data_IF_391019473082
#
_entry.id   IF_391019473082
#
_cell.length_a   1.000
_cell.length_b   1.000
_cell.length_c   1.000
_cell.angle_alpha   90.00
_cell.angle_beta   90.00
_cell.angle_gamma   90.00
#
_symmetry.space_group_name_H-M   'P 1'
#
loop_
_entity.id
_entity.type
_entity.pdbx_description
1 polymer ?
#
# COMPACT_ATOMS: atom_id res chain seq x y z
N UNK A 1 3.94 0.13 12.39
CA UNK A 1 4.83 0.36 11.85
C UNK A 1 6.30 1.45 11.82
N UNK A 2 7.79 1.08 11.55
CA UNK A 2 8.65 2.21 12.29
C UNK A 2 10.26 1.68 11.04
N UNK A 3 11.49 2.01 11.13
CA UNK A 3 12.56 1.81 10.94
C UNK A 3 13.57 2.47 12.60
N UNK A 4 14.35 1.59 12.77
CA UNK A 4 15.62 1.95 14.12
C UNK A 4 16.73 1.40 13.81
N UNK A 5 17.50 1.91 14.62
CA UNK A 5 19.32 1.35 14.65
C UNK A 5 19.12 0.37 16.19
N UNK A 6 19.60 -0.67 15.67
CA UNK A 6 19.97 -1.38 17.20
C UNK A 6 20.76 -1.13 17.86
N UNK A 7 20.75 -1.18 19.34
CA UNK A 7 21.64 -0.39 20.27
C UNK A 7 22.19 -1.02 20.93
N UNK A 8 21.49 -2.30 21.30
CA UNK A 8 22.01 -3.68 22.08
C UNK A 8 21.38 -4.90 21.73
N UNK A 9 21.85 -5.82 22.05
CA UNK A 9 21.63 -7.35 21.33
C UNK A 9 22.04 -7.61 22.85
N UNK A 10 21.07 -9.18 22.77
CA UNK A 10 20.88 -9.88 23.97
C UNK A 10 22.06 -11.06 23.50
N UNK A 11 23.21 -11.83 24.42
CA UNK A 11 23.83 -12.74 23.79
C UNK A 11 23.21 -14.48 23.28
N UNK A 12 22.12 -14.22 23.28
CA UNK A 12 20.73 -15.21 22.37
C UNK A 12 20.97 -15.01 20.86
N UNK A 13 20.96 -13.75 20.46
CA UNK A 13 20.58 -12.79 19.13
C UNK A 13 21.48 -14.00 18.43
N UNK A 14 20.78 -14.23 17.12
CA UNK A 14 21.33 -14.98 16.73
C UNK A 14 21.57 -14.30 14.65
N UNK A 15 21.10 -13.36 14.34
CA UNK A 15 21.54 -12.49 13.15
C UNK A 15 20.96 -10.72 13.40
N UNK A 16 20.58 -10.06 14.72
CA UNK A 16 20.88 -8.88 14.47
C UNK A 16 22.48 -8.47 15.32
N UNK A 17 22.67 -7.19 14.70
CA UNK A 17 23.66 -6.82 15.63
C UNK A 17 23.79 -5.22 15.79
N UNK A 18 24.43 -4.84 16.71
CA UNK A 18 24.33 -3.66 17.19
C UNK A 18 25.16 -2.53 16.59
N UNK A 19 24.29 -1.40 16.39
CA UNK A 19 24.39 -0.31 14.57
C UNK A 19 23.47 -0.80 13.52
N UNK A 20 22.68 -2.17 13.37
CA UNK A 20 22.14 -1.75 11.80
C UNK A 20 21.32 -1.39 12.13
N UNK A 21 20.60 -1.13 10.66
CA UNK A 21 19.18 -0.72 10.89
C UNK A 21 18.02 -2.21 10.24
N UNK A 22 17.20 -1.53 11.76
CA UNK A 22 15.87 -2.77 11.18
C UNK A 22 14.79 -1.95 10.81
N UNK A 23 13.62 -2.92 10.57
CA UNK A 23 12.41 -2.80 10.04
C UNK A 23 11.86 -3.02 11.55
N UNK A 24 10.85 -1.99 12.00
CA UNK A 24 9.99 -3.01 13.18
C UNK A 24 8.39 -3.42 12.55
N UNK A 25 8.67 -4.67 12.68
CA UNK A 25 7.58 -5.46 12.19
C UNK A 25 6.36 -5.38 13.15
N UNK A 26 6.65 -5.25 14.72
CA UNK A 26 5.50 -5.60 15.87
C UNK A 26 4.89 -3.74 16.00
N UNK A 27 4.38 -3.11 16.91
CA UNK A 27 4.07 -2.40 17.84
C UNK A 27 4.60 -1.59 18.59
N UNK A 28 4.38 -0.43 19.23
CA UNK A 28 5.33 0.18 19.84
C UNK A 28 6.42 1.01 19.29
N UNK A 29 5.96 2.22 18.19
CA UNK A 29 7.20 2.78 17.39
C UNK A 29 6.76 4.15 17.66
N UNK A 30 5.83 4.56 19.06
CA UNK A 30 5.12 6.05 19.32
C UNK A 30 6.61 5.92 19.82
N UNK A 31 7.76 5.89 20.55
CA UNK A 31 8.52 5.76 21.57
C UNK A 31 10.10 5.87 20.96
N UNK A 32 11.03 6.27 22.05
CA UNK A 32 12.47 6.32 21.39
C UNK A 32 13.08 5.00 21.28
N UNK A 33 12.65 4.30 22.33
CA UNK A 33 13.07 2.57 22.07
C UNK A 33 12.22 1.62 21.94
N UNK A 34 12.14 0.63 21.49
CA UNK A 34 11.71 -0.06 21.63
C UNK A 34 12.80 -1.69 21.77
N UNK A 35 11.90 -2.53 22.62
CA UNK A 35 12.59 -3.44 23.60
C UNK A 35 11.43 -4.85 22.66
N UNK A 36 12.19 -5.69 22.00
CA UNK A 36 11.37 -6.98 21.67
C UNK A 36 11.84 -8.03 21.06
N UNK A 37 12.10 -9.41 21.09
CA UNK A 37 12.08 -10.51 20.48
C UNK A 37 12.86 -10.21 19.33
N UNK A 38 14.05 -10.48 18.88
CA UNK A 38 14.74 -10.66 17.77
C UNK A 38 14.01 -10.75 16.39
N UNK A 39 12.63 -11.58 16.22
CA UNK A 39 12.09 -11.98 15.42
C UNK A 39 10.96 -11.25 14.91
N UNK A 40 10.85 -9.56 15.85
CA UNK A 40 10.12 -8.52 15.42
C UNK A 40 10.60 -7.69 14.55
N UNK A 41 11.88 -8.02 14.37
CA UNK A 41 12.87 -6.62 13.50
C UNK A 41 13.21 -7.20 12.27
N UNK A 42 13.29 -7.19 11.08
CA UNK A 42 13.72 -7.37 9.73
C UNK A 42 15.25 -6.22 9.52
N UNK A 43 16.18 -7.16 9.66
CA UNK A 43 17.69 -6.87 9.40
C UNK A 43 17.58 -6.03 7.84
N UNK A 44 17.68 -4.51 7.68
CA UNK A 44 18.31 -3.84 6.61
C UNK A 44 19.09 -4.31 6.16
N UNK A 45 19.72 -4.23 4.70
CA UNK A 45 20.73 -4.45 4.15
C UNK A 45 21.74 -3.65 4.89
N UNK A 46 23.11 -3.17 4.64
CA UNK A 46 24.12 -2.59 4.91
C UNK A 46 23.81 -1.26 3.07
N UNK A 47 23.42 -0.35 3.11
CA UNK A 47 23.40 0.69 2.39
C UNK A 47 23.66 2.09 2.18
N UNK A 48 25.42 1.68 3.00
CA UNK A 48 25.67 2.89 3.62
C UNK A 48 25.22 4.00 4.00
N UNK A 49 25.56 5.10 4.18
CA UNK A 49 25.06 5.88 4.95
C UNK A 49 23.29 6.75 4.37
N UNK A 50 22.76 6.92 4.55
CA UNK A 50 21.01 7.16 4.26
C UNK A 50 20.62 8.31 4.34
N UNK A 51 20.57 9.28 3.37
CA UNK A 51 19.97 10.58 3.82
C UNK A 51 18.41 10.45 4.43
N UNK A 52 18.20 11.31 5.52
CA UNK A 52 17.11 11.19 6.18
C UNK A 52 15.04 11.09 5.94
N UNK A 53 15.10 11.14 4.74
CA UNK A 53 14.19 11.15 3.82
C UNK A 53 14.26 9.83 3.70
N UNK A 54 15.47 9.36 3.03
CA UNK A 54 14.97 7.92 2.30
C UNK A 54 15.28 6.84 4.08
N UNK A 55 15.35 7.07 5.21
CA UNK A 55 15.21 6.81 6.25
C UNK A 55 13.49 6.64 6.80
N UNK A 56 12.94 7.87 6.59
CA UNK A 56 11.30 8.03 6.70
C UNK A 56 10.25 7.03 5.68
N UNK A 57 11.39 7.06 4.61
CA UNK A 57 10.44 6.37 3.51
C UNK A 57 10.63 4.65 4.18
N UNK A 58 11.82 4.19 4.33
CA UNK A 58 11.97 3.10 4.97
C UNK A 58 10.86 2.64 6.27
N UNK A 59 10.80 3.77 7.24
CA UNK A 59 9.84 3.88 8.04
C UNK A 59 8.68 3.68 7.83
N UNK A 60 7.70 3.64 6.54
CA UNK A 60 6.54 3.50 5.94
C UNK A 60 6.89 1.83 5.13
N UNK A 61 7.59 1.62 5.18
CA UNK A 61 7.47 -0.10 4.49
C UNK A 61 6.93 -0.98 4.26
N UNK A 62 6.61 -1.10 6.16
CA UNK A 62 6.32 -2.34 6.42
C UNK A 62 4.52 -2.66 6.05
N UNK A 63 3.88 -1.51 5.81
CA UNK A 63 2.62 -2.06 5.69
C UNK A 63 1.90 -1.26 4.07
N UNK A 64 2.31 -0.10 3.81
CA UNK A 64 1.12 0.12 2.52
C UNK A 64 1.98 -0.77 1.47
N UNK A 65 3.46 -0.75 1.02
CA UNK A 65 3.88 -0.76 -0.10
C UNK A 65 4.00 -2.79 0.14
N UNK A 66 3.99 -3.72 0.44
CA UNK A 66 4.20 -4.71 0.86
C UNK A 66 2.68 -5.02 0.72
N UNK A 67 1.27 -4.51 0.61
CA UNK A 67 0.03 -4.75 0.90
C UNK A 67 -0.36 -4.50 -0.67
N UNK A 68 0.35 -3.10 -1.53
CA UNK A 68 0.44 -3.17 -2.80
C UNK A 68 1.03 -3.97 -3.43
N UNK A 69 2.02 -4.97 -3.15
CA UNK A 69 3.06 -5.70 -3.65
C UNK A 69 2.46 -7.27 -3.87
N UNK A 70 2.21 -7.16 -2.38
CA UNK A 70 1.63 -8.77 -2.70
C UNK A 70 -0.33 -8.85 -3.28
N UNK A 71 -1.03 -7.31 -3.54
CA UNK A 71 -2.29 -7.41 -4.26
C UNK A 71 -1.94 -7.49 -5.83
N UNK A 72 -0.54 -7.14 -5.88
CA UNK A 72 -0.60 -6.98 -7.56
C UNK A 72 -0.08 -8.53 -7.98
N UNK A 73 0.41 -9.41 -7.07
CA UNK A 73 1.79 -10.33 -7.66
C UNK A 73 0.40 -11.84 -7.10
N UNK A 74 -0.31 -11.91 -5.97
CA UNK A 74 -0.78 -12.48 -5.37
C UNK A 74 -2.37 -13.95 -6.04
N UNK A 75 -3.19 -12.67 -6.63
CA UNK A 75 -4.64 -12.84 -6.98
C UNK A 75 -4.89 -13.09 -8.49
N UNK A 76 -4.12 -12.47 -9.30
CA UNK A 76 -4.03 -12.28 -10.71
C UNK A 76 -2.89 -12.45 -11.15
N UNK A 77 -2.58 -13.42 -12.13
CA UNK A 77 -1.30 -13.35 -13.21
C UNK A 77 -1.16 -11.86 -14.10
N UNK A 78 -0.50 -11.11 -13.61
CA UNK A 78 -0.94 -9.72 -14.75
C UNK A 78 0.76 -9.70 -15.43
N UNK A 79 0.55 -9.35 -16.75
CA UNK A 79 1.62 -8.76 -17.96
C UNK A 79 1.23 -7.24 -18.37
N UNK A 80 2.61 -7.41 -19.07
CA UNK A 80 2.52 -5.79 -19.49
C UNK A 80 1.35 -5.51 -20.39
N UNK A 81 0.85 -4.25 -20.56
CA UNK A 81 -0.29 -3.65 -20.88
C UNK A 81 -1.59 -3.78 -20.57
N UNK A 82 -1.53 -5.26 -19.38
CA UNK A 82 -2.84 -4.83 -19.17
C UNK A 82 -3.52 -4.49 -18.04
N UNK A 83 -4.98 -3.97 -18.11
CA UNK A 83 -5.58 -3.13 -17.16
C UNK A 83 -6.04 -3.63 -15.58
N UNK A 84 -5.53 -2.79 -14.58
CA UNK A 84 -6.10 -2.96 -12.93
C UNK A 84 -7.14 -1.48 -12.90
N UNK A 85 -8.35 -1.70 -11.83
CA UNK A 85 -8.77 -1.02 -11.55
C UNK A 85 -8.02 -1.00 -9.68
N UNK A 86 -8.40 0.27 -9.30
CA UNK A 86 -8.16 0.52 -7.91
C UNK A 86 -9.34 1.59 -7.68
N UNK A 87 -9.73 1.74 -6.24
CA UNK A 87 -10.66 2.81 -5.60
C UNK A 87 -9.43 3.37 -4.83
N UNK A 88 -9.74 4.46 -4.03
CA UNK A 88 -9.27 5.27 -3.21
C UNK A 88 -7.30 5.21 -3.97
N UNK A 89 -7.52 5.62 -4.89
CA UNK A 89 -5.88 5.66 -5.48
C UNK A 89 -4.88 6.97 -4.68
N UNK A 90 -5.89 8.02 -4.80
CA UNK A 90 -4.52 8.84 -3.45
C UNK A 90 -4.29 8.16 -1.94
N UNK A 91 -4.53 7.22 -1.66
CA UNK A 91 -4.15 6.96 -0.39
C UNK A 91 -2.72 6.04 -0.72
N UNK A 92 -2.06 5.74 0.63
CA UNK A 92 -0.15 5.51 0.75
C UNK A 92 -0.45 4.37 -0.52
N UNK A 93 -1.34 2.93 0.13
CA UNK A 93 -1.26 2.01 -0.46
C UNK A 93 -1.79 2.34 -1.92
N UNK A 94 -2.82 3.14 -2.59
CA UNK A 94 -3.30 3.34 -4.10
C UNK A 94 -1.59 4.11 -4.68
N UNK A 95 -1.18 5.09 -4.00
CA UNK A 95 0.46 5.31 -4.57
C UNK A 95 1.14 4.66 -4.91
N UNK A 96 1.11 3.71 -3.80
CA UNK A 96 2.46 2.25 -4.10
C UNK A 96 2.15 1.41 -5.80
N UNK A 97 0.59 1.15 -5.58
CA UNK A 97 0.18 0.40 -6.39
C UNK A 97 0.06 0.98 -7.59
N UNK A 98 0.41 2.12 -8.20
CA UNK A 98 0.54 3.04 -9.00
C UNK A 98 1.88 2.59 -9.50
N UNK A 99 2.84 3.36 -8.45
CA UNK A 99 4.09 3.04 -9.00
C UNK A 99 4.61 1.86 -8.85
N UNK A 100 4.46 0.44 -8.40
CA UNK A 100 4.58 -0.75 -8.66
C UNK A 100 4.14 -1.52 -10.24
N UNK A 101 2.99 -1.20 -10.52
CA UNK A 101 1.91 -1.16 -11.79
C UNK A 101 2.72 -0.65 -13.04
N UNK A 102 3.35 0.24 -13.16
CA UNK A 102 4.23 1.28 -13.95
C UNK A 102 5.56 0.74 -14.13
N UNK A 103 6.37 0.27 -13.04
CA UNK A 103 7.37 -0.90 -12.86
C UNK A 103 6.97 -1.68 -13.45
N UNK A 104 5.94 -2.27 -14.17
CA UNK A 104 5.97 -3.66 -14.49
C UNK A 104 5.13 -3.62 -15.86
N UNK A 105 4.95 -1.98 -16.34
CA UNK A 105 4.44 -1.99 -17.64
C UNK A 105 3.03 -2.17 -17.27
N UNK A 106 2.05 -1.94 -16.23
CA UNK A 106 0.83 -2.45 -16.18
C UNK A 106 -0.10 -1.67 -15.92
N UNK A 107 -1.15 -0.76 -17.05
CA UNK A 107 -2.00 -0.24 -17.20
C UNK A 107 -2.81 0.22 -15.78
N UNK A 108 -3.49 1.29 -15.31
CA UNK A 108 -3.86 1.84 -14.13
C UNK A 108 -5.43 2.81 -14.59
N UNK A 109 -6.47 2.33 -13.84
CA UNK A 109 -7.29 3.11 -14.03
C UNK A 109 -7.63 3.56 -12.14
N UNK A 110 -7.59 4.69 -11.71
CA UNK A 110 -7.23 5.62 -10.35
C UNK A 110 -8.81 6.21 -9.92
N UNK A 111 -9.55 5.34 -9.16
CA UNK A 111 -10.65 5.81 -9.02
C UNK A 111 -10.70 7.08 -7.59
N UNK A 112 -10.72 7.87 -7.51
CA UNK A 112 -10.81 8.81 -6.71
C UNK A 112 -12.35 9.40 -6.04
N UNK A 113 -12.13 9.88 -5.00
CA UNK A 113 -14.04 10.66 -4.38
C UNK A 113 -13.85 11.71 -4.73
N UNK A 114 -13.20 12.91 -5.26
CA UNK A 114 -12.80 14.57 -5.47
C UNK A 114 -12.73 14.50 -6.46
N UNK A 115 -12.66 15.94 -7.12
CA UNK A 115 -10.93 16.71 -8.44
C UNK A 115 -10.37 16.68 -7.40
N UNK A 116 -9.35 17.12 -8.06
CA UNK A 116 -7.84 18.24 -7.73
C UNK A 116 -6.71 16.87 -7.17
N UNK A 117 -7.59 15.78 -7.21
CA UNK A 117 -6.08 14.44 -7.36
C UNK A 117 -5.20 14.23 -8.43
N UNK A 118 -6.08 14.39 -9.36
CA UNK A 118 -5.84 13.85 -10.91
C UNK A 118 -3.87 14.26 -10.92
N UNK A 119 -3.56 15.44 -10.97
CA UNK A 119 -2.72 15.62 -11.22
C UNK A 119 -1.05 15.05 -10.04
N UNK A 120 -1.22 15.04 -9.01
CA UNK A 120 -0.85 13.74 -7.93
C UNK A 120 -0.62 12.75 -8.04
N UNK A 121 -1.40 12.27 -9.07
CA UNK A 121 -1.75 10.69 -9.56
C UNK A 121 -0.57 10.39 -10.38
N UNK A 122 -0.82 11.11 -11.53
CA UNK A 122 -0.21 11.56 -12.90
C UNK A 122 1.13 11.54 -12.58
N UNK A 123 1.47 12.18 -11.49
CA UNK A 123 2.94 12.56 -11.48
C UNK A 123 3.50 11.12 -11.04
N UNK A 124 2.68 10.45 -9.99
CA UNK A 124 3.22 9.06 -9.92
C UNK A 124 3.29 7.45 -10.99
N UNK A 125 2.40 8.19 -11.92
CA UNK A 125 2.57 7.32 -12.91
C UNK A 125 1.69 6.84 -13.24
N UNK A 126 -0.05 7.10 -12.71
CA UNK A 126 -1.29 6.90 -13.17
C UNK A 126 -1.94 6.99 -14.84
N UNK A 127 -2.36 6.15 -15.54
CA UNK A 127 -2.57 6.07 -16.81
C UNK A 127 -3.86 6.57 -17.07
N UNK A 128 -4.81 6.60 -15.93
CA UNK A 128 -6.18 7.16 -16.07
C UNK A 128 -6.66 7.26 -14.64
N UNK A 129 -7.18 8.55 -14.17
CA UNK A 129 -7.97 9.22 -13.19
C UNK A 129 -9.10 9.51 -13.58
N UNK A 130 -10.26 8.59 -12.60
CA UNK A 130 -11.86 9.01 -12.63
C UNK A 130 -12.35 9.42 -11.27
N UNK A 131 -13.77 9.82 -11.43
CA UNK A 131 -14.18 10.35 -10.11
C UNK A 131 -14.86 9.03 -9.69
N UNK A 132 -14.97 8.39 -8.53
CA UNK A 132 -16.64 7.93 -8.72
C UNK A 132 -17.57 8.34 -8.67
N UNK A 133 -18.45 7.36 -9.21
CA UNK A 133 -20.10 8.09 -9.35
C UNK A 133 -20.89 6.93 -10.01
N UNK A 134 -22.17 7.11 -10.25
CA UNK A 134 -22.97 5.91 -11.19
C UNK A 134 -22.27 5.51 -12.58
N UNK A 135 -21.73 6.39 -13.32
CA UNK A 135 -21.24 5.72 -14.49
C UNK A 135 -19.79 5.17 -14.40
N UNK A 136 -19.19 5.09 -13.50
CA UNK A 136 -18.09 5.03 -13.39
C UNK A 136 -17.49 3.01 -13.95
N UNK A 137 -18.40 2.29 -14.48
CA UNK A 137 -18.03 1.35 -15.23
C UNK A 137 -17.93 1.39 -16.52
N UNK A 138 -19.32 2.32 -17.02
CA UNK A 138 -19.18 2.88 -18.33
C UNK A 138 -17.58 3.66 -18.86
N UNK A 139 -17.89 4.59 -17.74
CA UNK A 139 -16.07 5.55 -18.06
C UNK A 139 -15.08 4.78 -17.91
N UNK A 140 -14.94 3.44 -17.13
CA UNK A 140 -13.86 2.56 -16.90
C UNK A 140 -13.78 2.19 -18.75
N UNK A 141 -14.41 1.88 -19.30
CA UNK A 141 -14.73 1.18 -20.08
C UNK A 141 -14.07 1.90 -21.72
N UNK A 142 -14.88 3.45 -21.57
CA UNK A 142 -14.49 4.24 -22.29
C UNK A 142 -12.97 4.51 -22.47
N UNK A 143 -12.39 4.77 -20.86
CA UNK A 143 -11.02 4.70 -20.68
C UNK A 143 -10.20 3.39 -21.28
N UNK A 144 -10.71 2.54 -21.21
CA UNK A 144 -9.54 1.66 -20.77
C UNK A 144 -9.78 1.26 -22.79
N UNK A 145 -10.30 1.54 -23.75
CA UNK A 145 -10.58 1.52 -24.93
C UNK A 145 -11.59 -0.03 -25.02
N UNK A 146 -12.25 -0.29 -24.21
CA UNK A 146 -13.30 -1.81 -24.09
C UNK A 146 -11.80 -2.78 -23.64
N UNK A 147 -10.53 -2.88 -23.49
CA UNK A 147 -9.80 -3.59 -23.13
C UNK A 147 -9.85 -4.16 -22.07
N UNK A 148 -10.05 -5.45 -21.26
CA UNK A 148 -10.38 -6.14 -20.39
C UNK A 148 -10.29 -5.42 -18.65
N UNK A 149 -10.57 -5.31 -17.77
CA UNK A 149 -9.94 -4.97 -16.63
C UNK A 149 -9.73 -6.92 -15.66
N UNK A 150 -8.51 -6.75 -15.66
CA UNK A 150 -8.40 -8.27 -15.20
C UNK A 150 -8.17 -8.22 -13.42
N UNK A 151 -8.26 -7.07 -12.56
CA UNK A 151 -8.16 -6.59 -11.33
C UNK A 151 -9.11 -5.64 -10.94
N UNK A 152 -9.16 -5.64 -10.08
CA UNK A 152 -9.74 -4.45 -9.19
C UNK A 152 -9.46 -4.25 -7.84
N UNK A 153 -8.95 -3.47 -7.17
CA UNK A 153 -8.68 -3.22 -5.60
C UNK A 153 -9.47 -2.44 -4.81
N UNK A 154 -10.16 -2.97 -4.02
CA UNK A 154 -10.92 -1.65 -3.35
C UNK A 154 -10.59 -1.64 -1.72
N UNK A 155 -10.32 -0.48 -1.15
CA UNK A 155 -10.31 -0.46 0.27
C UNK A 155 -11.74 0.32 0.69
N UNK A 156 -12.73 0.46 -0.24
CA UNK A 156 -13.71 1.74 0.46
C UNK A 156 -14.95 0.98 0.51
N UNK A 157 -15.30 -0.15 0.16
CA UNK A 157 -16.52 -1.15 0.27
C UNK A 157 -17.61 -0.16 -0.42
N UNK A 158 -18.97 -0.70 0.22
CA UNK A 158 -20.41 -0.22 -0.59
C UNK A 158 -20.61 -0.12 -1.97
N UNK A 159 -21.23 0.81 -2.48
CA UNK A 159 -21.19 0.90 -3.61
C UNK A 159 -20.07 0.70 -4.65
N UNK A 160 -19.08 1.80 -4.28
CA UNK A 160 -17.91 1.64 -5.12
C UNK A 160 -17.17 0.08 -5.58
N UNK A 161 -17.70 -0.59 -4.53
CA UNK A 161 -17.18 -2.01 -4.69
C UNK A 161 -18.04 -2.70 -5.90
N UNK A 162 -19.20 -2.25 -5.84
CA UNK A 162 -20.22 -2.92 -6.51
C UNK A 162 -19.97 -2.15 -7.97
N UNK A 163 -19.68 -1.12 -8.36
CA UNK A 163 -19.55 -0.21 -9.80
C UNK A 163 -17.87 -0.82 -9.88
N UNK A 164 -17.01 -1.27 -9.20
CA UNK A 164 -16.07 -1.71 -9.96
C UNK A 164 -16.11 -3.39 -10.13
N UNK A 165 -16.45 -4.20 -8.99
CA UNK A 165 -17.02 -5.30 -9.57
C UNK A 165 -17.51 -5.34 -11.35
N UNK A 166 -18.91 -4.36 -11.40
CA UNK A 166 -18.72 -4.28 -12.95
C UNK A 166 -18.08 -3.93 -14.19
N UNK A 167 -17.10 -3.23 -13.83
CA UNK A 167 -16.16 -3.00 -14.93
C UNK A 167 -15.30 -4.39 -15.10
N UNK A 168 -14.96 -4.57 -13.92
CA UNK A 168 -13.84 -6.25 -14.37
C UNK A 168 -14.57 -7.18 -15.45
N UNK A 169 -13.22 -7.82 -16.12
CA UNK A 169 -13.94 -8.65 -17.49
C UNK A 169 -14.42 -10.29 -17.01
N UNK A 170 -14.65 -10.78 -17.87
CA UNK A 170 -14.94 -12.40 -17.48
C UNK A 170 -13.82 -12.56 -16.69
N UNK A 171 -14.08 -13.48 -15.80
CA UNK A 171 -12.78 -13.95 -14.92
C UNK A 171 -12.04 -13.19 -14.06
N UNK A 172 -12.43 -11.85 -13.82
CA UNK A 172 -11.77 -11.00 -13.46
C UNK A 172 -11.70 -10.79 -11.75
N UNK A 173 -11.03 -10.80 -10.88
CA UNK A 173 -10.87 -10.85 -9.79
C UNK A 173 -11.53 -8.97 -8.78
N UNK A 174 -11.67 -9.15 -7.80
CA UNK A 174 -12.00 -8.01 -7.09
C UNK A 174 -10.95 -8.51 -5.72
N UNK A 175 -10.39 -7.73 -4.98
CA UNK A 175 -9.62 -7.74 -3.45
C UNK A 175 -10.01 -6.96 -2.88
N UNK A 176 -10.85 -6.72 -1.88
CA UNK A 176 -11.21 -6.52 -1.09
C UNK A 176 -9.94 -6.34 0.06
N UNK A 177 -9.50 -4.98 0.67
CA UNK A 177 -8.82 -4.74 1.69
C UNK A 177 -8.80 -4.04 2.88
N UNK A 178 -9.98 -3.29 2.69
CA UNK A 178 -10.11 -2.39 3.57
C UNK A 178 -11.91 -1.79 3.66
N UNK A 179 -12.56 -1.41 4.52
CA UNK A 179 -13.77 -0.69 5.03
C UNK A 179 -13.72 1.13 5.14
N UNK A 180 -13.39 1.90 4.22
CA UNK A 180 -13.22 3.26 4.53
C UNK A 180 -14.45 3.77 4.30
N UNK A 181 -16.23 3.62 3.89
CA UNK A 181 -16.86 3.76 3.47
C UNK A 181 -17.92 3.23 4.78
N UNK A 182 -17.59 2.56 5.71
CA UNK A 182 -17.86 1.99 6.95
C UNK A 182 -19.36 1.03 6.26
N UNK A 183 -19.60 1.20 5.07
CA UNK A 183 -20.74 0.32 4.55
C UNK A 183 -20.63 -0.80 3.87
N UNK A 184 -21.34 -2.23 4.43
CA UNK A 184 -20.64 -3.45 3.33
C UNK A 184 -20.95 -3.71 2.04
N UNK A 185 -20.13 -4.11 1.23
CA UNK A 185 -19.98 -4.05 0.00
C UNK A 185 -21.36 -5.29 -0.25
N UNK A 186 -21.96 -4.96 -2.01
CA UNK A 186 -22.92 -5.47 -2.26
C UNK A 186 -22.58 -6.29 -3.27
N UNK A 187 -22.56 -7.67 -3.32
CA UNK A 187 -22.23 -8.43 -4.83
C UNK A 187 -23.27 -8.80 -5.13
N UNK A 188 -22.97 -8.32 -6.76
CA UNK A 188 -24.02 -8.29 -7.88
C UNK A 188 -24.12 -9.81 -8.21
N UNK A 189 -24.97 -11.18 -7.90
CA UNK A 189 -24.58 -11.95 -7.74
C UNK A 189 -24.86 -12.34 -9.74
N UNK A 190 -25.30 -11.61 -10.06
CA UNK A 190 -26.12 -11.74 -11.55
C UNK A 190 -24.26 -11.60 -13.12
N UNK A 191 -23.79 -10.62 -12.16
CA UNK A 191 -22.48 -10.32 -12.52
C UNK A 191 -21.13 -11.56 -11.87
N UNK A 192 -21.39 -11.97 -11.00
CA UNK A 192 -20.90 -12.67 -10.26
C UNK A 192 -20.91 -14.20 -11.44
N UNK A 193 -22.28 -14.71 -11.47
CA UNK A 193 -22.67 -15.51 -11.89
C UNK A 193 -22.24 -15.48 -13.85
N UNK A 194 -22.66 -14.72 -14.17
CA UNK A 194 -22.48 -14.05 -15.87
C UNK A 194 -20.94 -14.20 -16.26
N UNK A 195 -20.02 -13.48 -15.29
CA UNK A 195 -18.91 -12.89 -15.67
C UNK A 195 -17.77 -13.83 -14.75
N UNK A 196 -17.90 -14.53 -14.12
CA UNK A 196 -17.41 -15.50 -13.43
C UNK A 196 -16.30 -14.71 -12.49
N UNK A 197 -16.66 -13.53 -11.68
CA UNK A 197 -16.40 -12.69 -11.23
C UNK A 197 -15.63 -13.76 -9.56
N UNK A 198 -14.45 -13.36 -9.29
CA UNK A 198 -13.85 -14.01 -8.20
C UNK A 198 -13.61 -13.13 -7.20
N UNK A 199 -14.37 -13.32 -5.87
CA UNK A 199 -14.18 -12.11 -4.83
C UNK A 199 -13.57 -12.77 -4.21
N UNK A 200 -12.35 -11.42 -3.57
CA UNK A 200 -11.21 -11.54 -2.47
C UNK A 200 -11.15 -10.96 -1.63
N UNK A 201 -10.23 -11.17 -0.51
CA UNK A 201 -10.03 -10.29 0.28
C UNK A 201 -8.31 -10.73 1.00
N UNK A 202 -7.86 -9.45 1.39
CA UNK A 202 -6.64 -9.22 1.36
C UNK A 202 -7.07 -8.48 2.80
N UNK A 203 -6.09 -8.78 3.87
CA UNK A 203 -5.37 -8.78 5.50
C UNK A 203 -3.66 -9.09 5.91
N UNK A 204 -3.08 -8.12 5.75
CA UNK A 204 -1.79 -8.01 5.36
C UNK A 204 -1.26 -8.74 7.13
N UNK A 205 -1.95 -8.75 7.78
CA UNK A 205 -1.74 -8.78 9.49
C UNK A 205 -1.72 -10.34 9.67
N UNK A 206 -2.72 -11.05 8.55
CA UNK A 206 -3.04 -12.60 8.43
C UNK A 206 -1.72 -13.05 7.37
N UNK A 207 -0.92 -12.50 6.38
CA UNK A 207 -0.07 -12.27 5.65
C UNK A 207 1.16 -12.71 6.77
N UNK A 208 1.14 -11.99 7.86
CA UNK A 208 2.41 -11.67 8.25
C UNK A 208 2.43 -13.19 9.11
N UNK A 209 1.48 -13.57 9.74
CA UNK A 209 1.31 -14.51 10.46
C UNK A 209 1.68 -15.91 9.68
N UNK A 210 1.49 -16.31 8.50
CA UNK A 210 1.12 -17.33 7.91
C UNK A 210 2.49 -17.31 7.25
N UNK A 211 3.20 -16.04 6.54
CA UNK A 211 3.73 -16.47 5.83
C UNK A 211 5.60 -16.71 6.29
N UNK A 212 6.57 -17.32 5.93
CA UNK A 212 7.83 -17.94 5.77
C UNK A 212 8.79 -16.49 5.98
N UNK A 213 9.83 -16.79 6.51
CA UNK A 213 10.72 -16.15 6.28
C UNK A 213 11.51 -15.84 4.68
N UNK A 214 11.19 -16.96 4.79
CA UNK A 214 11.58 -16.59 2.59
C UNK A 214 10.42 -15.66 1.99
N UNK A 215 9.78 -15.54 2.38
CA UNK A 215 8.21 -14.81 1.73
C UNK A 215 8.59 -13.64 2.34
N UNK A 216 8.54 -13.14 3.37
CA UNK A 216 8.96 -11.98 4.61
C UNK A 216 10.25 -11.51 3.28
N UNK A 217 11.41 -11.91 3.12
CA UNK A 217 12.30 -11.75 2.73
C UNK A 217 12.66 -11.38 1.48
N UNK A 218 11.66 -11.82 0.77
CA UNK A 218 11.23 -11.85 -1.08
C UNK A 218 10.55 -10.90 -1.17
N UNK A 219 9.66 -10.43 -0.30
CA UNK A 219 8.76 -9.45 -0.47
C UNK A 219 9.33 -7.82 -0.10
N UNK A 220 10.41 -8.03 0.93
CA UNK A 220 11.04 -6.48 1.38
C UNK A 220 12.18 -6.85 0.29
N UNK A 221 12.80 -7.71 -0.01
CA UNK A 221 14.06 -7.50 -1.25
C UNK A 221 13.63 -6.70 -2.82
N UNK A 222 12.17 -6.81 -2.94
CA UNK A 222 11.75 -5.92 -3.98
C UNK A 222 11.34 -4.67 -3.55
N UNK A 223 11.03 -4.77 -2.29
CA UNK A 223 10.50 -3.13 -1.87
C UNK A 223 11.56 -1.88 -1.20
N UNK A 224 12.57 -2.25 -0.62
CA UNK A 224 13.58 -1.65 -0.10
C UNK A 224 14.60 -1.16 -1.35
N UNK A 225 15.63 -2.41 -2.36
CA UNK A 225 15.88 -0.94 -3.23
C UNK A 225 15.09 0.05 -4.23
N UNK A 226 13.42 -0.49 -4.22
CA UNK A 226 12.59 0.60 -4.90
C UNK A 226 13.07 2.16 -3.90
N UNK A 227 12.37 1.75 -2.71
CA UNK A 227 12.36 2.56 -1.62
C UNK A 227 13.79 3.74 -1.85
N UNK A 228 14.92 2.87 -1.19
CA UNK A 228 16.03 3.40 -1.76
C UNK A 228 16.47 4.13 -2.74
N UNK A 229 16.22 4.13 -4.07
CA UNK A 229 16.46 4.22 -5.02
C UNK A 229 15.45 5.71 -5.52
N UNK A 230 14.18 6.22 -4.34
CA UNK A 230 13.55 7.07 -4.49
C UNK A 230 12.05 6.35 -6.23
N UNK A 231 12.78 5.64 -6.47
CA UNK A 231 11.47 4.72 -7.37
C UNK A 231 9.69 4.62 -6.81
N UNK A 232 9.99 4.00 -5.02
CA UNK A 232 8.66 3.80 -4.20
C UNK A 232 8.52 4.71 -3.48
N UNK A 233 7.62 6.28 -3.30
CA UNK A 233 8.09 7.35 -2.45
C UNK A 233 6.20 6.95 -1.59
N UNK A 234 6.04 7.79 -0.65
CA UNK A 234 4.75 7.91 -0.06
C UNK A 234 4.81 9.70 0.25
N UNK A 235 3.93 10.30 0.10
CA UNK A 235 3.85 11.96 0.32
C UNK A 235 3.89 12.03 1.95
N UNK A 236 4.45 12.54 2.35
CA UNK A 236 4.64 13.18 3.98
C UNK A 236 3.89 14.64 3.99
N UNK A 237 2.97 14.13 4.79
CA UNK A 237 1.70 15.18 5.25
C UNK A 237 2.43 16.68 6.11
N UNK A 238 3.37 15.88 7.52
CA UNK A 238 3.94 16.29 8.35
C UNK A 238 5.11 15.75 9.47
N UNK A 239 5.40 15.95 10.48
CA UNK A 239 6.27 15.70 11.52
C UNK A 239 6.14 15.87 12.39
N UNK A 240 6.14 15.08 13.47
CA UNK A 240 6.16 15.36 14.84
C UNK A 240 7.11 14.75 15.69
N UNK A 241 7.46 14.89 16.98
CA UNK A 241 8.40 14.26 17.71
C UNK A 241 7.36 13.45 18.84
N UNK A 242 8.23 12.65 19.40
CA UNK A 242 7.01 11.87 19.99
C UNK A 242 6.71 12.80 21.09
N UNK A 243 6.91 14.00 21.63
CA UNK A 243 6.59 14.30 22.91
C UNK A 243 5.26 15.36 22.37
N UNK A 244 4.93 15.48 21.30
CA UNK A 244 3.82 16.06 20.30
C UNK A 244 2.97 14.94 19.79
N UNK A 245 2.97 13.67 20.56
CA UNK A 245 1.88 12.56 20.01
C UNK A 245 0.33 13.05 19.64
N UNK A 246 0.42 13.41 20.81
CA UNK A 246 -1.14 13.92 20.56
C UNK A 246 -1.43 14.86 19.33
N UNK A 247 -0.60 15.81 19.15
CA UNK A 247 -0.91 16.42 17.94
C UNK A 247 -0.92 15.85 16.72
N UNK A 248 0.27 14.85 16.11
CA UNK A 248 0.34 14.09 15.76
C UNK A 248 -0.87 13.11 15.24
N UNK A 249 -1.12 12.68 15.97
CA UNK A 249 -2.58 11.86 15.92
C UNK A 249 -3.80 12.31 15.47
N UNK A 250 -3.70 13.93 16.42
CA UNK A 250 -5.26 14.78 15.80
C UNK A 250 -4.98 15.08 14.65
N UNK A 251 -3.70 15.60 13.96
CA UNK A 251 -3.33 15.56 12.75
C UNK A 251 -3.75 14.43 11.33
N UNK A 252 -3.43 13.16 11.96
CA UNK A 252 -3.60 11.75 11.68
C UNK A 252 -5.27 11.46 11.53
N UNK A 253 -5.80 12.17 12.11
CA UNK A 253 -7.32 11.89 12.00
C UNK A 253 -7.97 13.23 11.29
N UNK A 254 -7.46 14.45 10.80
CA UNK A 254 -7.97 15.60 10.04
C UNK A 254 -8.43 14.74 8.83
N UNK A 255 -9.20 15.33 7.85
CA UNK A 255 -9.69 15.64 6.53
C UNK A 255 -8.49 16.34 5.73
N UNK A 256 -8.24 16.01 4.56
CA UNK A 256 -7.71 16.68 3.89
C UNK A 256 -6.10 16.82 4.18
N UNK A 257 -5.25 15.79 4.51
CA UNK A 257 -4.07 15.56 4.65
C UNK A 257 -3.39 15.20 3.19
N UNK A 258 -2.24 15.77 2.72
CA UNK A 258 -1.74 15.06 1.64
C UNK A 258 -0.72 14.52 2.40
N UNK A 259 -0.42 13.02 2.24
CA UNK A 259 0.62 12.27 2.82
C UNK A 259 0.23 11.41 4.38
N UNK A 260 1.45 10.91 4.69
CA UNK A 260 1.88 10.44 6.31
C UNK A 260 2.05 11.26 7.09
N UNK A 261 1.72 10.99 8.50
CA UNK A 261 1.71 11.54 9.59
C UNK A 261 3.01 10.90 9.96
N UNK A 262 4.28 11.71 10.30
CA UNK A 262 5.57 10.55 10.80
C UNK A 262 5.66 11.06 12.52
N UNK A 263 5.94 10.10 12.99
CA UNK A 263 6.74 10.51 14.34
C UNK A 263 8.37 9.95 14.27
N UNK A 264 9.06 11.57 14.53
CA UNK A 264 10.39 11.52 14.31
C UNK A 264 10.93 11.65 15.63
N UNK A 265 12.32 11.18 15.97
CA UNK A 265 12.96 11.80 17.18
C UNK A 265 13.10 12.97 17.06
N UNK A 266 13.57 13.78 18.54
CA UNK A 266 13.55 14.60 18.81
C UNK A 266 15.12 14.74 18.12
N UNK A 267 15.43 16.69 17.14
CA UNK A 267 16.72 16.49 17.07
C UNK A 267 17.67 17.12 17.87
#
# INVERSE_FOLDING_TARGET
EGVGRVVEVTPEATYLKEGQLVLILGGGTWSDEVVAPEAGFLPLPDMGPLAPEVIEQLGMSVVNPVTALLMLNDFVELSEGQWIVQSAANSAVGGYVIQLAKQRGIKTVNVVRREGLAEQLYAKGADVVLIDGPDLAQQIAEATGGEPVALALDPVGGETYTRLTTSLAYGGTIVAYGMLSGQPATLNTGMAIFKDIRNRSFWLAKWYESATLTEKQAAFGKIIPLIASGVLTADVDSRFAVSDITAAVTRAAQDGRNGKVLVVPAS
#
